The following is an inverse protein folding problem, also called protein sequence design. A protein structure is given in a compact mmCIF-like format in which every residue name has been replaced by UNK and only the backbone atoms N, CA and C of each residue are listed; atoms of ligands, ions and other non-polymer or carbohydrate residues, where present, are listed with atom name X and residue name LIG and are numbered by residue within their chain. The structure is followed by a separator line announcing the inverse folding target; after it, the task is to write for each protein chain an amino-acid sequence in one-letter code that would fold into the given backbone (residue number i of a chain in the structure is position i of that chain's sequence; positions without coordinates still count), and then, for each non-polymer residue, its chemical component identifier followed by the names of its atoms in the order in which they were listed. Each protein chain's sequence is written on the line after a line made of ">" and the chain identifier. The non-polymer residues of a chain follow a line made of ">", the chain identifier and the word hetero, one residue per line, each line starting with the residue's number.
data_IF_029486075522
#
_entry.id   IF_029486075522
#
_cell.length_a   1.000
_cell.length_b   1.000
_cell.length_c   1.000
_cell.angle_alpha   90.00
_cell.angle_beta   90.00
_cell.angle_gamma   90.00
#
_symmetry.space_group_name_H-M   'P 1'
#
loop_
_entity.id
_entity.type
_entity.pdbx_description
1 polymer ?
#
# COMPACT_ATOMS: atom_id res chain seq x y z
N UNK A 1 12.11 24.08 -15.23
CA UNK A 1 11.72 23.13 -14.81
C UNK A 1 10.35 21.92 -15.00
N UNK A 2 10.54 20.74 -15.38
CA UNK A 2 9.33 20.29 -16.11
C UNK A 2 8.62 19.71 -15.34
N UNK A 3 7.46 19.91 -15.50
CA UNK A 3 6.38 19.39 -14.43
C UNK A 3 6.17 17.88 -15.04
N UNK A 4 7.04 17.55 -13.87
CA UNK A 4 6.56 16.07 -14.23
C UNK A 4 5.24 15.58 -13.81
N UNK A 5 4.14 15.08 -14.54
CA UNK A 5 2.81 14.81 -13.92
C UNK A 5 2.57 13.84 -12.78
N UNK A 6 2.59 13.98 -11.40
CA UNK A 6 2.60 13.14 -10.70
C UNK A 6 2.30 11.36 -11.69
N UNK A 7 2.96 10.47 -11.24
CA UNK A 7 2.20 8.70 -11.97
C UNK A 7 1.60 8.30 -10.16
N UNK A 8 0.97 7.47 -10.69
CA UNK A 8 0.38 6.51 -10.09
C UNK A 8 0.99 5.58 -10.20
N UNK A 9 0.86 5.06 -8.80
CA UNK A 9 1.43 3.03 -8.17
C UNK A 9 0.35 2.75 -8.84
N UNK A 10 0.81 1.18 -9.29
CA UNK A 10 -0.17 0.26 -9.43
C UNK A 10 -0.80 -0.49 -8.15
N UNK A 11 -1.92 0.15 -7.87
CA UNK A 11 -2.89 -0.63 -7.08
C UNK A 11 -2.71 -2.17 -6.98
N UNK A 12 -2.56 -3.08 -8.23
CA UNK A 12 -2.84 -4.19 -8.27
C UNK A 12 -1.35 -5.09 -8.20
N UNK A 13 -0.28 -4.00 -9.02
CA UNK A 13 0.88 -4.66 -9.27
C UNK A 13 2.27 -3.57 -8.68
N UNK A 14 3.65 -4.36 -9.79
CA UNK A 14 4.37 -3.75 -9.33
C UNK A 14 4.69 -2.20 -10.42
N UNK A 15 5.19 -1.30 -10.07
CA UNK A 15 5.38 0.28 -10.95
C UNK A 15 4.29 0.75 -10.57
N UNK A 16 4.31 1.29 -12.01
CA UNK A 16 3.26 2.57 -12.25
C UNK A 16 1.98 1.94 -13.28
N UNK A 17 0.92 2.79 -13.18
CA UNK A 17 -0.10 2.46 -13.91
C UNK A 17 -0.11 2.45 -15.24
N UNK A 18 0.48 3.34 -15.67
CA UNK A 18 0.89 3.64 -17.11
C UNK A 18 1.83 3.04 -17.68
N UNK A 19 2.80 2.23 -16.94
CA UNK A 19 3.54 1.16 -17.18
C UNK A 19 3.64 0.12 -17.29
N UNK A 20 2.18 -0.35 -17.20
CA UNK A 20 1.34 -1.42 -17.23
C UNK A 20 1.45 -2.13 -18.45
N UNK A 21 2.13 -3.67 -18.46
CA UNK A 21 2.33 -4.00 -20.31
C UNK A 21 0.64 -4.52 -21.38
N UNK A 22 1.22 -4.07 -22.49
CA UNK A 22 0.06 -4.23 -23.30
C UNK A 22 -0.09 -5.59 -23.07
N UNK A 23 -1.81 -6.33 -23.52
CA UNK A 23 -1.46 -7.59 -23.52
C UNK A 23 -1.27 -8.04 -24.95
N UNK A 24 -0.81 -7.64 -25.23
CA UNK A 24 -0.13 -7.79 -26.72
C UNK A 24 0.98 -8.81 -25.92
N UNK A 25 1.86 -7.71 -25.21
CA UNK A 25 3.29 -8.13 -24.80
C UNK A 25 2.97 -8.91 -23.78
N UNK A 26 2.21 -8.77 -22.75
CA UNK A 26 1.52 -9.99 -21.94
C UNK A 26 1.87 -11.32 -22.81
N UNK A 27 0.84 -11.77 -23.69
CA UNK A 27 0.77 -12.85 -24.69
C UNK A 27 2.59 -12.95 -25.36
N UNK A 28 2.87 -12.12 -25.70
CA UNK A 28 4.67 -12.53 -26.00
C UNK A 28 5.49 -12.93 -25.46
N UNK A 29 5.20 -12.34 -23.72
CA UNK A 29 5.88 -13.22 -23.08
C UNK A 29 5.46 -14.15 -22.35
N UNK A 30 3.99 -14.54 -22.10
CA UNK A 30 3.14 -15.84 -21.69
C UNK A 30 3.79 -17.31 -22.35
N UNK A 31 3.97 -16.87 -23.86
CA UNK A 31 3.95 -17.95 -24.72
C UNK A 31 5.63 -18.34 -24.44
N UNK A 32 6.88 -17.85 -23.71
CA UNK A 32 8.04 -18.16 -23.14
C UNK A 32 7.93 -19.63 -22.31
N UNK A 33 6.80 -19.43 -21.41
CA UNK A 33 6.81 -20.10 -19.99
C UNK A 33 5.06 -21.09 -20.39
N UNK A 34 5.50 -22.16 -20.34
CA UNK A 34 4.34 -23.36 -20.67
C UNK A 34 3.72 -23.43 -19.44
N UNK A 35 2.43 -23.61 -18.89
CA UNK A 35 1.59 -23.67 -18.54
C UNK A 35 0.67 -21.78 -17.58
N UNK A 36 0.96 -21.15 -18.37
CA UNK A 36 0.64 -19.77 -18.55
C UNK A 36 -1.06 -19.46 -19.37
N UNK A 37 -1.57 -18.52 -18.39
CA UNK A 37 -2.84 -18.92 -19.01
C UNK A 37 -2.96 -17.89 -20.69
N UNK A 38 -3.70 -18.59 -21.85
CA UNK A 38 -3.36 -18.11 -23.39
C UNK A 38 -4.41 -16.76 -23.20
N UNK A 39 -4.59 -16.03 -22.06
CA UNK A 39 -5.80 -15.14 -22.01
C UNK A 39 -4.92 -14.10 -21.03
N UNK A 40 -4.51 -12.88 -21.58
CA UNK A 40 -4.22 -11.73 -20.57
C UNK A 40 -5.42 -11.51 -19.51
N UNK A 41 -4.69 -11.05 -18.19
CA UNK A 41 -6.36 -10.93 -17.27
C UNK A 41 -6.09 -9.08 -17.21
N UNK A 42 -7.18 -8.39 -17.71
CA UNK A 42 -6.73 -7.05 -18.02
C UNK A 42 -6.86 -6.37 -16.00
N UNK A 43 -5.59 -5.49 -15.67
CA UNK A 43 -6.13 -4.76 -14.36
C UNK A 43 -7.60 -4.20 -14.14
N UNK A 44 -8.11 -4.80 -13.34
CA UNK A 44 -9.43 -3.83 -12.75
C UNK A 44 -9.41 -2.51 -12.41
N UNK A 45 -10.33 -1.97 -12.74
CA UNK A 45 -11.26 -0.83 -12.06
C UNK A 45 -11.05 -0.52 -10.51
N UNK A 46 -10.58 0.80 -10.05
CA UNK A 46 -11.40 0.34 -8.38
C UNK A 46 -12.36 0.13 -8.06
N UNK A 47 -13.50 0.63 -8.99
CA UNK A 47 -14.96 0.38 -8.58
C UNK A 47 -15.38 -0.95 -9.18
N UNK A 48 -14.62 -1.79 -9.21
CA UNK A 48 -14.99 -2.96 -9.54
C UNK A 48 -14.55 -4.12 -8.70
N UNK A 49 -14.45 -3.27 -7.77
CA UNK A 49 -13.77 -3.98 -6.40
C UNK A 49 -14.54 -3.90 -5.27
N UNK A 50 -15.42 -5.30 -4.91
CA UNK A 50 -15.86 -5.32 -3.99
C UNK A 50 -15.33 -5.62 -2.44
N UNK A 51 -14.77 -4.15 -1.69
CA UNK A 51 -14.39 -4.38 -0.88
C UNK A 51 -15.29 -4.12 0.02
N UNK A 52 -15.07 -4.95 1.72
CA UNK A 52 -15.96 -5.08 2.64
C UNK A 52 -15.68 -3.36 2.99
N UNK A 53 -17.68 -2.84 3.54
CA UNK A 53 -17.10 -1.50 3.72
C UNK A 53 -16.57 -1.03 5.59
N UNK A 54 -15.76 0.38 5.55
CA UNK A 54 -14.82 0.09 6.69
C UNK A 54 -15.53 -0.17 7.92
N UNK A 55 -15.15 -0.83 8.52
CA UNK A 55 -16.04 -1.44 10.11
C UNK A 55 -15.72 -0.42 11.43
N UNK A 56 -14.15 0.66 11.05
CA UNK A 56 -14.01 1.69 11.94
C UNK A 56 -14.03 3.02 11.43
N UNK A 57 -14.17 3.84 12.28
CA UNK A 57 -14.22 5.08 12.29
C UNK A 57 -12.81 6.00 12.73
N UNK A 58 -12.42 6.56 12.04
CA UNK A 58 -10.98 7.46 13.03
C UNK A 58 -11.52 8.52 13.80
N UNK A 59 -11.13 8.72 15.00
CA UNK A 59 -12.02 10.09 15.34
C UNK A 59 -11.58 10.98 14.96
N UNK A 60 -11.54 12.55 15.05
CA UNK A 60 -11.97 13.32 14.44
C UNK A 60 -10.52 14.31 14.78
N UNK A 61 -9.06 14.21 15.68
CA UNK A 61 -8.28 14.83 15.53
C UNK A 61 -7.53 13.84 14.87
N UNK A 62 -7.22 12.36 14.02
CA UNK A 62 -6.50 11.54 13.13
C UNK A 62 -7.23 11.91 11.58
N UNK A 63 -8.49 12.47 11.80
CA UNK A 63 -9.37 12.26 10.39
C UNK A 63 -8.48 13.20 9.09
N UNK A 64 -7.07 14.10 10.30
CA UNK A 64 -6.53 15.13 9.11
C UNK A 64 -5.62 14.09 8.01
N UNK A 65 -4.95 13.20 8.40
CA UNK A 65 -4.40 11.67 8.00
C UNK A 65 -4.57 10.47 7.20
N UNK A 66 -5.95 10.31 7.91
CA UNK A 66 -6.76 9.03 7.86
C UNK A 66 -7.75 8.93 6.45
N UNK A 67 -7.68 7.84 5.58
CA UNK A 67 -8.10 7.84 4.53
C UNK A 67 -9.56 6.46 4.54
N UNK A 68 -10.36 6.60 3.98
CA UNK A 68 -11.70 5.29 3.81
C UNK A 68 -11.38 5.15 2.56
N UNK A 69 -10.60 5.82 1.38
CA UNK A 69 -11.18 5.96 -0.12
C UNK A 69 -10.87 4.41 -0.53
N UNK A 70 -11.25 4.02 -1.22
CA UNK A 70 -11.80 2.37 -2.07
C UNK A 70 -10.43 2.04 -2.79
N UNK A 71 -9.31 3.26 -3.28
CA UNK A 71 -8.06 2.88 -3.60
C UNK A 71 -6.76 3.08 -2.80
N UNK A 72 -7.29 3.41 -1.73
CA UNK A 72 -6.34 3.75 -0.95
C UNK A 72 -6.20 2.21 -0.26
N UNK A 73 -7.17 2.08 0.36
CA UNK A 73 -7.78 0.54 0.62
C UNK A 73 -6.81 -0.61 -0.30
N UNK A 74 -7.00 -0.75 -1.12
CA UNK A 74 -6.84 -1.66 -2.25
C UNK A 74 -5.49 -1.87 -2.57
N UNK A 75 -4.85 -0.58 -2.52
CA UNK A 75 -3.31 -0.38 -2.32
C UNK A 75 -2.19 -0.73 -1.52
N UNK A 76 -3.12 -0.75 -0.64
CA UNK A 76 -2.48 -1.52 1.32
C UNK A 76 -2.81 -2.97 1.39
N UNK A 77 -3.77 -3.32 0.55
CA UNK A 77 -4.00 -4.98 1.20
C UNK A 77 -3.15 -5.71 0.74
N UNK A 78 -2.29 -5.85 -0.09
CA UNK A 78 -1.09 -6.68 -0.27
C UNK A 78 0.19 -6.18 -0.73
N UNK A 79 0.97 -6.88 -0.72
CA UNK A 79 2.48 -6.56 -1.01
C UNK A 79 2.63 -6.60 -2.78
N UNK A 80 3.60 -7.04 -3.31
CA UNK A 80 4.10 -7.77 -4.83
C UNK A 80 4.58 -8.91 -5.37
N UNK A 81 3.76 -9.87 -4.40
CA UNK A 81 4.30 -11.52 -4.22
C UNK A 81 3.55 -11.51 -5.47
N UNK A 82 3.99 -12.60 -6.53
CA UNK A 82 3.32 -13.04 -7.27
C UNK A 82 1.74 -13.80 -7.14
N UNK A 83 1.27 -14.34 -5.70
CA UNK A 83 0.26 -15.02 -5.19
C UNK A 83 -0.47 -13.01 -5.39
N UNK A 84 -0.24 -12.21 -4.74
CA UNK A 84 -0.47 -10.94 -4.43
C UNK A 84 -1.37 -10.43 -5.57
N UNK A 85 -0.51 -10.34 -6.79
CA UNK A 85 -0.58 -10.15 -7.97
C UNK A 85 -1.76 -10.32 -8.25
N UNK A 86 -2.05 -11.71 -8.42
CA UNK A 86 -3.01 -13.03 -8.62
C UNK A 86 -4.10 -12.55 -8.15
N UNK A 87 -3.98 -12.36 -7.48
CA UNK A 87 -5.26 -11.80 -6.32
C UNK A 87 -5.68 -10.80 -6.26
N UNK A 88 -5.10 -9.81 -6.63
CA UNK A 88 -5.62 -8.39 -7.02
C UNK A 88 -6.12 -8.07 -8.30
N UNK A 89 -5.73 -8.99 -9.12
CA UNK A 89 -6.31 -9.13 -10.70
C UNK A 89 -7.55 -9.71 -10.54
N UNK A 90 -7.34 -10.99 -9.67
CA UNK A 90 -8.41 -11.08 -9.69
C UNK A 90 -9.83 -10.56 -8.66
N UNK A 91 -9.47 -9.54 -8.23
CA UNK A 91 -10.29 -8.77 -7.22
C UNK A 91 -10.97 -9.30 -6.07
N UNK A 92 -9.87 -10.48 -5.48
CA UNK A 92 -9.84 -10.88 -4.20
C UNK A 92 -8.74 -10.28 -3.31
N UNK A 93 -9.94 -9.25 -2.92
CA UNK A 93 -9.14 -8.56 -1.53
C UNK A 93 -9.85 -8.79 0.14
N UNK A 94 -10.09 -10.20 0.41
CA UNK A 94 -10.73 -10.05 1.26
C UNK A 94 -10.59 -9.59 2.65
N UNK A 95 -9.33 -8.84 3.23
CA UNK A 95 -8.94 -8.55 4.04
C UNK A 95 -8.39 -6.96 3.69
N UNK A 96 -8.89 -6.63 2.85
CA UNK A 96 -8.67 -4.94 3.34
C UNK A 96 -8.68 -4.36 4.33
N UNK A 97 -7.60 -3.61 4.49
CA UNK A 97 -7.56 -2.30 5.42
C UNK A 97 -8.72 -1.43 5.53
N UNK A 98 -9.61 -1.71 6.42
CA UNK A 98 -10.49 -0.62 7.19
C UNK A 98 -10.21 0.95 6.86
N UNK A 99 -8.92 1.50 6.95
CA UNK A 99 -8.42 2.56 6.97
C UNK A 99 -7.01 2.58 6.55
N UNK A 100 -6.57 3.89 6.28
CA UNK A 100 -5.33 3.86 5.30
C UNK A 100 -4.68 5.17 6.18
N UNK A 101 -3.68 5.30 7.10
CA UNK A 101 -3.11 6.25 7.78
C UNK A 101 -1.56 7.04 7.44
N UNK A 102 -1.27 8.24 6.88
CA UNK A 102 -0.30 8.89 6.53
C UNK A 102 -0.15 9.64 7.12
N UNK A 103 0.55 9.37 8.19
CA UNK A 103 1.24 10.77 9.36
C UNK A 103 2.31 11.09 8.95
N UNK A 104 2.34 12.68 9.34
CA UNK A 104 3.12 13.52 8.70
C UNK A 104 4.26 14.05 9.44
N UNK A 105 4.01 13.56 11.08
CA UNK A 105 5.16 13.48 12.18
C UNK A 105 5.18 12.59 13.03
N UNK A 106 6.44 12.29 13.90
CA UNK A 106 5.98 11.09 15.02
C UNK A 106 5.29 11.34 15.84
N UNK A 107 4.50 12.85 16.25
CA UNK A 107 3.29 12.98 16.60
C UNK A 107 2.19 12.00 16.21
N UNK A 108 1.83 11.81 15.11
CA UNK A 108 0.93 12.13 14.76
C UNK A 108 0.45 10.49 14.61
N UNK A 109 1.92 9.81 14.45
CA UNK A 109 1.90 8.49 14.65
C UNK A 109 2.14 7.78 16.00
N UNK A 110 1.85 8.81 17.26
CA UNK A 110 2.22 7.90 18.37
C UNK A 110 0.79 8.03 18.66
N UNK A 111 -0.06 9.23 18.02
CA UNK A 111 -1.33 9.77 18.47
C UNK A 111 -2.08 8.36 17.99
N UNK A 112 -2.14 7.87 17.09
CA UNK A 112 -2.54 6.91 16.06
C UNK A 112 -2.42 5.56 16.78
N UNK A 113 -0.86 5.25 17.46
CA UNK A 113 -0.80 3.85 17.81
C UNK A 113 -1.61 3.81 19.33
N UNK A 114 -1.92 5.01 19.71
CA UNK A 114 -2.38 5.26 21.19
C UNK A 114 -3.61 4.61 20.99
N UNK A 115 -4.36 5.47 20.05
CA UNK A 115 -5.90 5.42 19.34
C UNK A 115 -5.70 3.59 19.19
N UNK A 116 -5.39 3.05 18.41
CA UNK A 116 -5.24 1.65 17.71
C UNK A 116 -5.51 1.12 19.08
N UNK A 117 -4.62 1.24 20.15
CA UNK A 117 -3.97 0.20 21.11
C UNK A 117 -5.71 0.20 21.84
N UNK A 118 -5.89 1.24 22.18
CA UNK A 118 -6.98 1.48 23.23
C UNK A 118 -8.51 1.02 21.97
N UNK A 119 -8.21 0.95 21.00
CA UNK A 119 -9.66 0.91 20.20
C UNK A 119 -9.51 -0.66 19.73
N UNK A 120 -8.35 -1.94 20.08
CA UNK A 120 -8.58 -2.78 19.39
C UNK A 120 -8.41 -3.35 17.88
N UNK A 121 -7.34 -2.21 17.69
CA UNK A 121 -7.00 -1.90 15.98
C UNK A 121 -5.84 -2.48 15.72
N UNK A 122 -5.93 -3.58 14.87
CA UNK A 122 -4.51 -4.17 13.74
C UNK A 122 -4.05 -2.88 13.51
N UNK A 123 -2.84 -2.76 13.49
CA UNK A 123 -1.57 -1.52 12.66
C UNK A 123 -0.63 -2.11 12.03
N UNK A 124 -1.27 -2.44 10.72
CA UNK A 124 -0.16 -2.86 9.52
C UNK A 124 0.97 -1.58 8.77
N UNK A 125 2.21 -1.72 9.55
CA UNK A 125 3.54 -0.77 8.76
C UNK A 125 3.37 -0.90 7.29
N UNK A 126 3.74 0.04 6.54
CA UNK A 126 3.75 0.15 5.57
C UNK A 126 5.04 1.32 4.65
N UNK A 127 5.42 0.72 3.74
CA UNK A 127 6.54 2.09 2.96
C UNK A 127 5.99 1.76 1.81
N UNK A 128 6.84 1.45 1.13
CA UNK A 128 7.05 1.25 -0.72
C UNK A 128 5.74 0.29 -0.85
N UNK A 129 5.43 -0.72 -0.15
CA UNK A 129 4.31 -2.27 -0.30
C UNK A 129 5.02 -3.06 -1.37
N UNK A 130 6.74 -2.95 -1.17
CA UNK A 130 7.35 -4.17 -2.04
C UNK A 130 6.98 -5.57 -1.44
N UNK A 131 7.12 -5.65 -0.50
CA UNK A 131 6.83 -7.01 0.28
C UNK A 131 6.76 -8.00 -0.91
N UNK A 132 7.36 -8.86 -0.54
CA UNK A 132 7.20 -10.35 -1.95
C UNK A 132 6.82 -12.05 -0.50
N UNK A 133 6.75 -11.29 0.37
CA UNK A 133 6.57 -12.21 1.50
C UNK A 133 4.91 -12.31 2.66
N UNK A 134 4.43 -11.35 2.38
CA UNK A 134 3.02 -11.13 2.81
C UNK A 134 3.20 -10.39 4.17
N UNK A 135 4.22 -9.49 4.20
CA UNK A 135 4.55 -8.65 5.35
C UNK A 135 3.73 -7.39 5.55
N UNK A 136 2.72 -7.05 4.30
CA UNK A 136 1.80 -5.86 4.61
C UNK A 136 0.78 -6.53 4.34
N UNK A 137 0.24 -7.75 4.15
CA UNK A 137 -1.27 -8.14 4.37
C UNK A 137 -1.85 -8.98 5.94
N UNK A 138 -3.03 -8.31 6.09
CA UNK A 138 -3.65 -8.32 7.35
C UNK A 138 -3.85 -10.19 7.50
N UNK A 139 -4.13 -11.07 8.34
CA UNK A 139 -3.76 -12.23 8.44
C UNK A 139 -5.27 -12.33 8.29
N UNK A 140 -6.36 -11.37 8.96
CA UNK A 140 -7.45 -11.83 9.47
C UNK A 140 -7.63 -12.36 10.59
N UNK A 141 -6.90 -11.74 11.46
CA UNK A 141 -7.25 -11.95 13.14
C UNK A 141 -8.72 -11.28 13.79
N UNK A 142 -8.58 -11.69 15.07
CA UNK A 142 -9.33 -11.64 15.83
C UNK A 142 -8.88 -9.73 16.49
N UNK A 143 -9.52 -9.02 15.53
CA UNK A 143 -9.11 -7.24 16.03
C UNK A 143 -10.55 -6.45 15.60
N UNK A 144 -11.31 -5.48 16.56
CA UNK A 144 -11.97 -4.57 15.87
C UNK A 144 -12.10 -4.00 14.45
N UNK A 145 -10.65 -3.87 14.29
CA UNK A 145 -10.43 -3.29 12.81
C UNK A 145 -8.95 -2.98 12.28
N UNK A 146 -8.99 -2.75 11.11
CA UNK A 146 -7.63 -2.80 10.39
C UNK A 146 -7.42 -1.59 9.92
N UNK A 147 -6.00 -0.93 10.39
CA UNK A 147 -5.45 0.61 9.65
C UNK A 147 -3.91 0.24 9.26
N UNK A 148 -3.58 0.20 7.99
CA UNK A 148 -2.40 0.23 7.20
C UNK A 148 -1.74 2.02 8.02
N UNK A 149 -0.44 1.76 7.75
CA UNK A 149 0.08 2.89 8.72
C UNK A 149 0.98 3.15 7.68
N UNK A 150 0.76 4.25 6.78
CA UNK A 150 1.47 4.15 5.94
C UNK A 150 3.04 5.30 5.87
N UNK A 151 4.07 5.39 6.07
CA UNK A 151 4.47 5.92 6.51
C UNK A 151 5.62 6.93 5.40
N UNK A 152 5.10 7.00 4.28
CA UNK A 152 5.69 7.11 2.90
C UNK A 152 6.02 9.37 2.78
N UNK A 153 5.01 9.28 3.80
CA UNK A 153 4.60 11.07 4.01
C UNK A 153 5.93 11.50 4.97
N UNK A 154 6.50 10.41 5.95
CA UNK A 154 7.89 10.98 6.81
C UNK A 154 8.44 10.46 5.88
N UNK A 155 9.08 11.49 5.10
CA UNK A 155 10.49 11.26 4.25
C UNK A 155 11.86 12.16 3.90
N UNK A 156 11.95 12.82 5.32
CA UNK A 156 12.56 13.66 5.48
C UNK A 156 13.72 13.15 5.82
N UNK A 157 15.12 14.38 5.32
CA UNK A 157 16.54 14.05 5.83
C UNK A 157 16.62 15.03 6.71
N UNK A 158 16.73 14.57 8.10
CA UNK A 158 16.94 15.72 9.33
C UNK A 158 18.12 16.36 9.56
N UNK A 159 19.22 15.30 9.52
CA UNK A 159 20.44 15.31 9.76
C UNK A 159 21.28 14.81 8.93
N UNK A 160 22.35 15.15 8.54
CA UNK A 160 23.61 14.61 8.24
C UNK A 160 24.74 14.97 8.83
N UNK A 161 25.24 14.01 9.91
CA UNK A 161 26.67 14.37 10.35
C UNK A 161 28.10 13.90 9.26
N UNK A 162 28.73 14.70 8.65
CA UNK A 162 29.48 14.87 7.82
C UNK A 162 31.05 14.06 8.30
N UNK A 163 31.24 14.53 10.01
CA UNK A 163 32.20 13.45 10.62
C UNK A 163 32.53 12.03 10.71
N UNK A 164 30.77 11.48 11.30
CA UNK A 164 30.79 10.29 11.52
C UNK A 164 30.39 9.57 10.07
N UNK A 165 29.96 10.24 9.02
CA UNK A 165 29.17 9.77 7.93
C UNK A 165 27.94 8.96 8.31
N UNK A 166 27.40 9.75 9.03
CA UNK A 166 25.91 8.77 9.57
C UNK A 166 24.72 10.04 8.69
N UNK A 167 23.73 9.36 8.64
CA UNK A 167 22.67 10.22 8.49
C UNK A 167 21.35 10.23 9.28
N UNK A 168 20.56 10.98 9.82
CA UNK A 168 19.08 10.99 10.40
C UNK A 168 18.00 10.88 9.63
N UNK A 169 16.97 10.14 8.90
CA UNK A 169 15.84 10.38 8.05
C UNK A 169 15.09 9.40 8.62
N UNK A 170 13.97 10.44 7.97
CA UNK A 170 12.69 9.63 8.39
C UNK A 170 12.26 8.43 7.57
N UNK A 171 11.46 7.41 8.51
CA UNK A 171 11.30 5.81 7.94
C UNK A 171 10.46 5.60 6.51
N UNK A 172 9.86 6.69 5.98
CA UNK A 172 9.68 6.63 4.73
C UNK A 172 10.01 7.29 3.16
N UNK A 173 11.27 7.52 3.55
CA UNK A 173 12.34 7.74 2.26
C UNK A 173 12.27 6.94 1.84
N UNK A 174 12.29 7.29 0.25
CA UNK A 174 12.38 6.23 -0.66
C UNK A 174 13.82 5.66 -0.73
N UNK A 175 14.39 4.72 -1.12
CA UNK A 175 15.90 4.59 -1.25
C UNK A 175 15.91 4.74 -3.03
N UNK A 176 17.09 4.91 -3.56
CA UNK A 176 17.12 4.92 -5.01
C UNK A 176 16.55 3.59 -5.69
#
# INVERSE_FOLDING_TARGET
>A
MSTTTPRTRSWWGWGWEDAALSDRDCLAYGALLPGLAETPIPPPEIRELELRPPRLSAPASLGRFVSVDPRDRASHTYGKAYRDVVRALHRQLDNAPDLVARPTSERDVVDLLDWASRSDVAVIPFGGGSSVVGGVEYDGGDHAGVVSLDLTELNRVLEIDHDSRAARIEAGAFGP
#
